data_IF_064544398903
#
_entry.id   IF_064544398903
#
_cell.length_a   1.000
_cell.length_b   1.000
_cell.length_c   1.000
_cell.angle_alpha   90.00
_cell.angle_beta   90.00
_cell.angle_gamma   90.00
#
_symmetry.space_group_name_H-M   'P 1'
#
loop_
_entity.id
_entity.type
_entity.pdbx_description
1 polymer ?
#
# COMPACT_ATOMS: atom_id res chain seq x y z
N UNK A 1 10.75 22.26 -21.93
CA UNK A 1 9.81 22.38 -21.27
C UNK A 1 9.73 21.13 -20.41
N UNK A 2 8.67 20.89 -19.32
CA UNK A 2 9.17 19.65 -18.40
C UNK A 2 8.28 18.34 -19.15
N UNK A 3 8.28 17.32 -18.68
CA UNK A 3 7.81 16.11 -19.78
C UNK A 3 6.37 16.14 -18.43
N UNK A 4 5.43 15.91 -19.52
CA UNK A 4 3.79 16.14 -19.12
C UNK A 4 3.01 14.53 -19.39
N UNK A 5 1.88 14.73 -18.85
CA UNK A 5 1.08 13.31 -19.71
C UNK A 5 0.69 13.98 -21.12
N UNK A 6 1.28 14.64 -21.62
CA UNK A 6 0.96 14.76 -23.23
C UNK A 6 2.18 14.36 -24.06
N UNK A 7 3.54 14.15 -23.20
CA UNK A 7 4.62 13.13 -23.81
C UNK A 7 4.11 11.80 -24.39
N UNK A 8 5.18 11.32 -25.46
CA UNK A 8 4.64 9.97 -26.19
C UNK A 8 5.15 9.10 -25.20
N UNK A 9 4.32 8.00 -25.33
CA UNK A 9 4.29 6.90 -24.11
C UNK A 9 3.97 7.58 -22.59
N UNK A 10 3.54 8.34 -22.23
CA UNK A 10 3.36 8.94 -20.68
C UNK A 10 1.70 9.32 -20.69
N UNK A 11 1.26 9.04 -19.25
CA UNK A 11 0.41 10.02 -18.53
C UNK A 11 0.14 10.08 -17.58
N UNK A 12 -1.02 11.16 -16.91
CA UNK A 12 -0.97 11.25 -15.60
C UNK A 12 -2.07 10.60 -14.97
N UNK A 13 -1.95 10.28 -13.20
CA UNK A 13 -2.84 9.80 -12.55
C UNK A 13 -2.57 9.92 -11.20
N UNK A 14 -3.59 10.43 -10.72
CA UNK A 14 -3.82 11.38 -9.29
C UNK A 14 -2.56 11.86 -9.24
N UNK A 15 -2.04 13.28 -9.88
CA UNK A 15 -1.09 13.96 -9.62
C UNK A 15 0.35 13.66 -9.82
N UNK A 16 0.36 12.13 -10.55
CA UNK A 16 1.52 12.08 -10.77
C UNK A 16 2.01 11.43 -11.77
N UNK A 17 3.33 11.46 -12.82
CA UNK A 17 3.39 10.99 -13.97
C UNK A 17 3.91 9.38 -14.18
N UNK A 18 3.27 9.02 -15.23
CA UNK A 18 3.64 7.43 -15.36
C UNK A 18 4.19 7.56 -17.42
N UNK A 19 4.93 6.48 -17.02
CA UNK A 19 5.71 6.09 -18.25
C UNK A 19 4.97 4.81 -18.75
N UNK A 20 4.95 4.18 -19.78
CA UNK A 20 4.65 3.03 -20.14
C UNK A 20 5.59 2.57 -20.88
N UNK A 21 6.60 1.27 -20.55
CA UNK A 21 7.48 0.71 -21.37
C UNK A 21 7.08 0.40 -22.70
N UNK A 22 7.94 0.63 -23.96
CA UNK A 22 7.71 0.24 -25.05
C UNK A 22 7.45 -1.17 -25.50
N UNK A 23 7.94 -1.97 -24.53
CA UNK A 23 7.82 -3.41 -24.50
C UNK A 23 6.53 -4.10 -24.10
N UNK A 24 5.86 -3.28 -23.65
CA UNK A 24 4.84 -3.66 -22.75
C UNK A 24 3.94 -4.29 -23.68
N UNK A 25 3.74 -4.40 -24.67
CA UNK A 25 2.45 -4.43 -25.68
C UNK A 25 1.02 -3.49 -25.41
N UNK A 26 0.99 -2.95 -24.68
CA UNK A 26 -0.29 -2.36 -24.14
C UNK A 26 -0.06 -0.81 -24.95
N UNK A 27 -0.98 -0.40 -25.10
CA UNK A 27 -1.33 1.12 -25.24
C UNK A 27 -1.14 2.45 -24.19
N UNK A 28 -0.74 3.34 -24.63
CA UNK A 28 -0.68 4.31 -23.29
C UNK A 28 -2.44 4.71 -23.03
N UNK A 29 -2.96 4.53 -23.90
CA UNK A 29 -4.77 4.57 -23.10
C UNK A 29 -5.36 4.00 -22.61
N UNK A 30 -5.06 2.44 -23.16
CA UNK A 30 -5.19 1.62 -22.07
C UNK A 30 -4.55 0.83 -20.71
N UNK A 31 -3.39 1.57 -20.71
CA UNK A 31 -3.15 1.52 -19.52
C UNK A 31 -3.62 2.32 -18.56
N UNK A 32 -3.63 3.64 -19.24
CA UNK A 32 -4.59 4.87 -18.60
C UNK A 32 -5.56 4.70 -17.90
N UNK A 33 -6.67 3.84 -18.81
CA UNK A 33 -7.83 3.17 -18.22
C UNK A 33 -7.78 2.04 -17.18
N UNK A 34 -6.72 1.55 -17.53
CA UNK A 34 -6.01 -0.04 -16.12
C UNK A 34 -6.05 1.09 -15.04
N UNK A 35 -5.57 2.09 -14.70
CA UNK A 35 -5.46 2.76 -13.86
C UNK A 35 -6.45 3.35 -13.17
N UNK A 36 -7.43 4.23 -14.22
CA UNK A 36 -8.71 4.90 -13.63
C UNK A 36 -9.50 3.74 -13.05
N UNK A 37 -9.65 3.29 -13.74
CA UNK A 37 -11.00 1.51 -13.23
C UNK A 37 -10.06 0.81 -11.86
N UNK A 38 -9.06 0.75 -11.90
CA UNK A 38 -8.75 0.36 -10.53
C UNK A 38 -9.05 1.19 -9.47
N UNK A 39 -9.35 2.32 -9.95
CA UNK A 39 -8.79 3.65 -8.97
C UNK A 39 -10.32 3.70 -8.74
N UNK A 40 -11.52 3.06 -9.63
CA UNK A 40 -13.06 3.66 -9.12
C UNK A 40 -13.31 1.94 -8.45
N UNK A 41 -13.07 0.69 -8.90
CA UNK A 41 -13.14 -0.76 -7.91
C UNK A 41 -13.06 -0.46 -6.55
N UNK A 42 -11.39 0.33 -5.83
CA UNK A 42 -11.06 0.37 -4.98
C UNK A 42 -12.23 1.38 -4.28
N UNK A 43 -12.96 2.68 -4.90
CA UNK A 43 -13.61 3.73 -4.52
C UNK A 43 -14.84 2.90 -4.12
N UNK A 44 -15.02 2.02 -5.30
CA UNK A 44 -16.56 1.52 -4.85
C UNK A 44 -16.61 0.15 -3.98
N UNK A 45 -15.71 -0.48 -3.80
CA UNK A 45 -15.35 -1.46 -2.19
C UNK A 45 -15.34 -0.66 -1.18
N UNK A 46 -15.47 0.94 -1.09
CA UNK A 46 -15.42 1.07 0.25
C UNK A 46 -16.62 1.86 0.34
N UNK A 47 -18.34 1.60 -0.38
CA UNK A 47 -18.85 1.94 0.14
C UNK A 47 -19.60 1.29 0.66
N UNK A 48 -20.06 1.33 2.43
CA UNK A 48 -20.67 0.24 3.19
C UNK A 48 -22.12 0.08 2.87
N UNK A 49 -22.69 -0.79 1.95
CA UNK A 49 -23.75 -0.61 1.71
C UNK A 49 -24.19 -1.87 2.90
N UNK A 50 -25.10 -1.20 3.56
CA UNK A 50 -25.61 -1.74 4.52
C UNK A 50 -26.35 -3.18 4.42
N UNK A 51 -26.40 -3.96 4.56
CA UNK A 51 -27.05 -5.56 4.54
C UNK A 51 -27.57 -6.17 5.17
N UNK A 52 -28.64 -6.97 5.07
CA UNK A 52 -29.44 -7.59 5.85
C UNK A 52 -29.15 -8.46 7.09
N UNK A 53 -27.72 -8.69 6.75
CA UNK A 53 -27.04 -9.51 7.94
C UNK A 53 -26.56 -8.40 9.36
N UNK A 54 -26.14 -7.54 9.06
CA UNK A 54 -26.09 -6.40 10.19
C UNK A 54 -27.19 -5.87 10.53
N UNK A 55 -28.42 -6.35 10.48
CA UNK A 55 -29.67 -5.88 11.01
C UNK A 55 -30.05 -7.45 12.03
N UNK A 56 -30.15 -8.59 11.38
CA UNK A 56 -29.67 -9.87 11.90
C UNK A 56 -28.88 -9.95 12.96
N UNK A 57 -27.69 -9.43 13.29
CA UNK A 57 -26.67 -9.19 14.01
C UNK A 57 -27.19 -8.54 15.43
N UNK A 58 -27.85 -7.22 14.80
CA UNK A 58 -28.57 -6.85 15.94
C UNK A 58 -29.84 -7.28 16.57
N UNK A 59 -30.61 -7.61 15.84
CA UNK A 59 -31.78 -8.83 16.22
C UNK A 59 -31.30 -9.79 17.12
N UNK A 60 -30.11 -10.51 16.95
CA UNK A 60 -29.97 -11.21 17.73
C UNK A 60 -28.64 -11.11 18.77
N UNK A 61 -28.26 -9.47 19.09
CA UNK A 61 -27.64 -9.36 19.90
C UNK A 61 -27.87 -8.53 21.28
N UNK A 62 -29.39 -7.91 20.48
CA UNK A 62 -30.72 -7.47 21.66
C UNK A 62 -31.35 -8.58 22.07
N UNK A 63 -31.68 -9.57 21.55
CA UNK A 63 -32.59 -10.76 21.82
C UNK A 63 -31.73 -11.58 22.80
N UNK A 64 -30.47 -11.71 22.80
CA UNK A 64 -29.79 -12.63 23.55
C UNK A 64 -29.36 -11.89 24.94
N UNK A 65 -29.26 -10.59 24.81
CA UNK A 65 -28.66 -9.59 26.57
C UNK A 65 -30.44 -9.65 27.10
N UNK A 66 -31.37 -9.37 26.40
CA UNK A 66 -32.37 -9.68 27.10
C UNK A 66 -33.01 -11.14 27.97
N UNK A 67 -32.76 -12.17 26.65
CA UNK A 67 -32.96 -13.35 27.26
C UNK A 67 -32.01 -13.53 28.66
N UNK A 68 -30.93 -13.35 28.15
CA UNK A 68 -30.08 -13.30 29.48
C UNK A 68 -30.23 -12.64 30.89
N UNK A 69 -30.99 -11.57 30.65
CA UNK A 69 -31.55 -10.89 31.82
C UNK A 69 -32.80 -11.23 32.77
N UNK A 70 -33.68 -11.74 31.77
CA UNK A 70 -34.65 -12.18 32.13
C UNK A 70 -33.87 -13.71 33.18
N UNK A 71 -33.51 -14.32 32.53
CA UNK A 71 -32.79 -15.57 32.88
C UNK A 71 -31.80 -15.46 34.47
N UNK A 72 -31.28 -14.71 34.71
CA UNK A 72 -30.33 -14.30 35.32
C UNK A 72 -30.77 -13.77 36.40
N UNK A 73 -31.81 -12.62 36.04
CA UNK A 73 -32.09 -11.24 37.10
C UNK A 73 -33.55 -11.28 37.49
N UNK A 74 -34.64 -11.96 36.53
CA UNK A 74 -35.58 -11.51 36.84
C UNK A 74 -36.49 -10.11 36.28
N UNK A 75 -35.41 -9.64 35.78
CA UNK A 75 -35.61 -8.28 35.28
C UNK A 75 -37.06 -8.59 34.12
N UNK A 76 -38.12 -7.82 34.33
CA UNK A 76 -39.03 -7.64 33.67
C UNK A 76 -39.92 -6.26 34.00
N UNK A 77 -39.59 -5.64 34.16
CA UNK A 77 -39.62 -4.03 33.74
C UNK A 77 -39.48 -3.43 32.07
N UNK A 78 -40.11 -3.63 31.25
CA UNK A 78 -40.30 -3.28 29.90
C UNK A 78 -39.44 -2.26 29.25
N UNK A 79 -38.85 -1.46 29.99
CA UNK A 79 -38.57 -0.27 29.69
C UNK A 79 -37.10 -0.70 29.79
N UNK A 80 -36.31 -1.75 30.89
CA UNK A 80 -35.29 -2.11 31.00
C UNK A 80 -34.48 -3.10 29.67
N UNK A 81 -35.65 -4.04 29.59
CA UNK A 81 -35.38 -4.81 28.67
C UNK A 81 -35.37 -3.96 27.00
N UNK A 82 -36.11 -3.09 26.89
CA UNK A 82 -35.80 -2.14 25.74
C UNK A 82 -34.72 -1.63 25.77
N UNK A 83 -33.84 -1.15 26.97
CA UNK A 83 -32.50 -0.21 26.99
C UNK A 83 -31.84 -1.54 26.70
N UNK A 84 -31.90 -2.70 27.47
CA UNK A 84 -30.98 -4.01 27.30
C UNK A 84 -30.68 -4.35 25.48
N UNK A 85 -31.95 -4.46 25.18
CA UNK A 85 -31.98 -4.69 23.89
C UNK A 85 -31.69 -4.10 22.78
N UNK A 86 -31.57 -2.30 23.35
CA UNK A 86 -31.14 -1.64 22.13
C UNK A 86 -29.61 -1.67 22.07
N UNK A 87 -28.58 -1.78 23.37
CA UNK A 87 -27.41 -1.54 23.57
C UNK A 87 -27.33 -3.11 22.77
N UNK A 88 -27.54 -4.14 23.51
CA UNK A 88 -27.46 -5.58 22.86
C UNK A 88 -27.69 -5.35 21.26
N UNK A 89 -28.53 -4.58 20.78
CA UNK A 89 -28.45 -4.65 19.59
C UNK A 89 -27.39 -3.84 18.48
N UNK A 90 -26.98 -2.40 19.20
CA UNK A 90 -25.79 -2.01 18.74
C UNK A 90 -24.66 -2.49 18.33
N UNK A 91 -24.46 -3.31 19.63
CA UNK A 91 -22.89 -4.33 19.74
C UNK A 91 -23.32 -5.22 18.88
N UNK A 92 -24.21 -6.06 18.64
CA UNK A 92 -24.15 -6.99 17.42
C UNK A 92 -24.33 -6.57 15.90
N UNK A 93 -25.04 -5.11 16.11
CA UNK A 93 -24.55 -4.64 14.61
C UNK A 93 -23.35 -4.28 14.08
N UNK A 94 -22.57 -3.44 15.28
CA UNK A 94 -20.89 -3.01 15.21
C UNK A 94 -20.58 -4.48 15.07
N UNK A 95 -20.69 -5.71 16.05
CA UNK A 95 -19.59 -6.82 15.36
C UNK A 95 -20.02 -7.47 13.63
N UNK A 96 -20.95 -7.77 13.70
CA UNK A 96 -21.38 -7.68 12.15
C UNK A 96 -20.81 -7.39 10.82
N UNK A 97 -20.94 -5.81 11.38
CA UNK A 97 -20.51 -5.17 10.39
C UNK A 97 -18.60 -5.28 10.17
N UNK A 98 -18.06 -5.34 11.59
CA UNK A 98 -16.46 -5.67 12.03
C UNK A 98 -15.90 -7.09 11.14
N UNK A 99 -16.56 -7.85 11.78
CA UNK A 99 -16.39 -9.14 10.69
C UNK A 99 -16.59 -9.52 9.36
N UNK A 100 -17.25 -8.59 8.79
CA UNK A 100 -17.74 -8.97 7.77
C UNK A 100 -16.64 -8.11 6.72
N UNK A 101 -16.29 -6.54 7.56
CA UNK A 101 -15.09 -6.35 7.08
C UNK A 101 -13.48 -6.90 7.25
N UNK A 102 -13.47 -7.53 7.86
CA UNK A 102 -12.18 -8.71 7.80
C UNK A 102 -12.46 -9.76 6.90
N UNK A 103 -13.41 -10.05 6.76
CA UNK A 103 -14.10 -11.26 5.71
C UNK A 103 -13.68 -10.53 4.05
N UNK A 104 -13.70 -8.93 4.13
CA UNK A 104 -13.61 -8.34 2.71
C UNK A 104 -12.06 -8.64 2.94
N UNK A 105 -11.33 -7.74 3.69
CA UNK A 105 -10.37 -7.35 4.10
C UNK A 105 -9.12 -8.69 3.52
N UNK A 106 -9.92 -9.88 3.52
CA UNK A 106 -9.21 -11.34 3.06
C UNK A 106 -9.21 -11.65 1.85
N UNK A 107 -10.39 -10.90 1.43
CA UNK A 107 -10.61 -11.03 -0.30
C UNK A 107 -10.06 -10.33 -1.20
N UNK A 108 -8.75 -9.71 -1.10
CA UNK A 108 -8.36 -8.93 -2.05
C UNK A 108 -8.53 -8.84 -3.58
N UNK A 109 -9.60 -8.30 -3.93
CA UNK A 109 -9.99 -8.04 -5.37
C UNK A 109 -8.85 -7.15 -6.01
N UNK A 110 -7.52 -8.37 -6.58
CA UNK A 110 -6.36 -7.85 -7.23
C UNK A 110 -6.97 -7.11 -8.01
N UNK A 111 -6.94 -6.52 -8.12
CA UNK A 111 -7.34 -5.08 -9.19
C UNK A 111 -6.26 -5.29 -10.46
N UNK A 112 -5.91 -5.57 -11.40
CA UNK A 112 -4.60 -5.40 -12.29
C UNK A 112 -4.62 -4.36 -13.02
N UNK A 113 -3.68 -3.07 -12.48
CA UNK A 113 -3.39 -2.69 -13.13
C UNK A 113 -2.07 -2.99 -14.39
N UNK A 114 -2.31 -2.54 -15.93
CA UNK A 114 -1.26 -2.84 -16.56
C UNK A 114 0.19 -2.35 -16.53
N UNK A 115 1.27 -2.36 -16.75
CA UNK A 115 2.68 -2.27 -16.10
C UNK A 115 2.70 -0.97 -16.76
N UNK A 116 3.46 0.17 -15.89
CA UNK A 116 3.66 1.35 -15.95
C UNK A 116 4.47 1.40 -14.98
N UNK A 117 5.86 2.64 -14.80
CA UNK A 117 6.55 2.86 -13.80
C UNK A 117 6.39 4.41 -14.15
N UNK A 118 6.12 5.09 -12.79
CA UNK A 118 5.92 6.46 -12.19
C UNK A 118 6.90 7.17 -12.45
N UNK A 119 6.74 8.08 -13.10
CA UNK A 119 8.42 8.78 -13.35
C UNK A 119 8.69 9.85 -11.86
N UNK A 120 9.19 10.14 -11.07
CA UNK A 120 9.47 10.92 -10.44
C UNK A 120 9.87 12.27 -10.76
N UNK A 121 8.99 13.19 -10.08
CA UNK A 121 8.88 14.43 -10.56
C UNK A 121 10.46 15.38 -10.66
N UNK A 122 11.41 15.22 -10.08
CA UNK A 122 12.69 15.74 -10.46
C UNK A 122 12.99 15.29 -12.25
N UNK A 123 12.84 13.76 -12.24
CA UNK A 123 12.96 13.42 -13.71
C UNK A 123 12.05 14.04 -14.58
N UNK A 124 11.15 14.10 -14.18
CA UNK A 124 10.00 14.88 -15.15
C UNK A 124 9.88 16.47 -15.52
N UNK A 125 10.83 16.81 -14.59
CA UNK A 125 10.64 18.45 -14.70
C UNK A 125 12.58 18.79 -15.46
N UNK A 126 13.46 17.68 -15.45
CA UNK A 126 14.66 18.04 -15.38
C UNK A 126 14.96 16.97 -17.10
N UNK A 127 13.92 16.24 -17.45
CA UNK A 127 14.06 15.23 -18.25
C UNK A 127 14.20 16.09 -20.02
N UNK A 128 14.63 16.21 -21.15
CA UNK A 128 14.97 17.02 -22.23
C UNK A 128 13.44 16.53 -22.95
N UNK A 129 13.30 17.50 -23.39
CA UNK A 129 11.96 17.22 -24.31
C UNK A 129 11.54 16.50 -25.47
N UNK A 130 12.75 15.80 -25.54
CA UNK A 130 13.02 14.53 -26.72
C UNK A 130 13.38 13.56 -26.06
N UNK A 131 13.17 13.35 -24.94
CA UNK A 131 13.33 11.68 -24.25
C UNK A 131 12.61 10.98 -24.61
N UNK A 132 12.78 10.17 -24.82
CA UNK A 132 12.05 8.74 -25.06
C UNK A 132 11.71 8.03 -23.83
N UNK A 133 10.19 7.44 -24.04
CA UNK A 133 9.91 6.93 -22.96
C UNK A 133 10.77 5.57 -22.39
N UNK A 134 11.56 5.10 -22.98
CA UNK A 134 12.57 3.90 -22.31
C UNK A 134 13.40 4.43 -21.50
N UNK A 135 14.06 6.16 -21.84
CA UNK A 135 15.04 6.52 -21.20
C UNK A 135 14.49 7.17 -20.36
N UNK A 136 13.09 7.36 -19.85
CA UNK A 136 12.27 8.03 -18.70
C UNK A 136 12.09 6.79 -17.91
N UNK A 137 11.98 5.38 -18.74
CA UNK A 137 11.55 4.51 -17.59
C UNK A 137 13.77 4.13 -17.45
N UNK A 138 13.91 4.53 -17.54
CA UNK A 138 15.32 3.80 -17.22
C UNK A 138 16.13 5.04 -16.63
N UNK A 139 15.69 6.23 -16.91
CA UNK A 139 16.17 6.90 -15.71
C UNK A 139 15.34 7.04 -14.31
N UNK A 140 14.21 6.78 -14.33
CA UNK A 140 13.08 6.70 -13.08
C UNK A 140 13.77 5.37 -12.22
N UNK A 141 13.85 4.37 -12.79
CA UNK A 141 14.06 3.05 -12.48
C UNK A 141 15.21 3.47 -11.47
N UNK A 142 16.50 3.91 -12.23
CA UNK A 142 17.90 4.09 -11.42
C UNK A 142 17.74 5.34 -10.11
N UNK A 143 16.80 5.84 -10.49
CA UNK A 143 16.63 7.26 -9.21
C UNK A 143 15.83 6.68 -8.39
N UNK A 144 14.89 6.10 -8.88
CA UNK A 144 13.81 5.07 -7.44
C UNK A 144 15.37 4.40 -6.66
N UNK A 145 15.70 3.22 -6.91
CA UNK A 145 16.79 2.53 -7.07
C UNK A 145 17.60 2.91 -5.88
N UNK A 146 18.49 3.93 -6.41
CA UNK A 146 19.58 4.93 -5.61
C UNK A 146 18.74 5.62 -4.38
N UNK A 147 17.28 6.07 -4.32
CA UNK A 147 16.96 6.54 -2.82
C UNK A 147 16.09 5.18 -2.29
N UNK A 148 16.10 4.54 -3.03
CA UNK A 148 15.82 2.71 -2.11
C UNK A 148 17.07 2.41 -1.49
N UNK A 149 17.87 2.50 -2.04
CA UNK A 149 18.83 2.04 -1.26
C UNK A 149 20.20 2.99 -0.65
N UNK A 150 19.73 4.46 -0.45
CA UNK A 150 20.14 5.44 0.23
C UNK A 150 19.34 5.40 1.55
N UNK A 151 17.69 4.96 1.60
CA UNK A 151 16.83 4.95 2.90
C UNK A 151 17.07 3.37 3.15
N UNK A 152 17.58 2.08 2.99
CA UNK A 152 18.03 1.05 3.39
C UNK A 152 19.36 0.93 3.71
N UNK A 153 20.49 2.24 3.89
CA UNK A 153 21.56 2.64 4.49
C UNK A 153 21.20 3.56 5.56
N UNK A 154 20.26 3.97 6.06
CA UNK A 154 20.16 5.35 6.51
C UNK A 154 19.62 4.28 7.72
N UNK A 155 18.75 3.22 7.56
CA UNK A 155 17.69 2.39 8.44
C UNK A 155 18.45 1.69 8.70
N UNK A 156 19.59 1.14 8.56
CA UNK A 156 20.64 -0.35 9.10
C UNK A 156 20.10 -0.32 10.49
N UNK A 157 19.55 -1.28 10.65
CA UNK A 157 19.75 -0.98 12.58
C UNK A 157 20.67 -1.20 13.42
N UNK A 158 21.04 -0.24 13.64
CA UNK A 158 21.73 0.44 14.85
C UNK A 158 21.78 -0.97 16.22
N UNK A 159 23.23 -1.80 16.24
CA UNK A 159 23.17 -2.93 17.48
C UNK A 159 22.96 -2.57 18.52
N UNK A 160 21.39 -2.74 19.17
CA UNK A 160 21.14 -2.93 20.97
C UNK A 160 21.69 -3.71 21.08
N UNK A 161 23.32 -3.63 21.92
CA UNK A 161 24.35 -4.81 22.40
C UNK A 161 23.32 -4.64 24.26
N UNK A 162 22.17 -5.51 23.49
CA UNK A 162 21.80 -6.50 25.09
C UNK A 162 22.51 -7.72 25.12
N UNK A 163 23.00 -8.30 26.31
CA UNK A 163 23.84 -9.09 26.41
C UNK A 163 23.35 -10.42 26.38
N UNK A 164 23.37 -11.43 25.53
CA UNK A 164 23.41 -12.73 24.87
C UNK A 164 22.74 -13.51 25.93
N UNK A 165 21.37 -13.88 26.42
CA UNK A 165 21.29 -15.16 26.62
C UNK A 165 20.58 -16.19 25.77
N UNK A 166 21.11 -17.41 25.87
CA UNK A 166 20.47 -18.67 25.29
C UNK A 166 21.03 -18.73 23.60
N UNK A 167 21.32 -20.21 23.59
CA UNK A 167 21.07 -20.47 21.85
C UNK A 167 19.93 -21.52 21.84
N UNK A 168 18.60 -21.13 21.17
CA UNK A 168 17.89 -21.95 20.54
C UNK A 168 18.20 -22.32 18.86
N UNK A 169 18.03 -23.22 18.39
CA UNK A 169 18.07 -23.81 17.23
C UNK A 169 16.85 -23.29 16.18
N UNK A 170 17.28 -22.56 15.08
CA UNK A 170 16.19 -22.24 14.09
C UNK A 170 17.11 -22.23 12.86
N UNK A 171 16.89 -23.17 11.54
CA UNK A 171 18.05 -22.70 10.34
C UNK A 171 17.53 -22.22 9.40
N UNK A 172 16.54 -20.64 9.83
CA UNK A 172 16.00 -19.45 8.89
C UNK A 172 17.65 -18.86 9.03
N UNK A 173 18.04 -18.90 7.62
CA UNK A 173 19.19 -17.60 7.22
C UNK A 173 18.95 -16.59 7.75
N UNK A 174 19.08 -15.85 8.56
CA UNK A 174 18.31 -14.71 9.51
C UNK A 174 20.22 -13.72 9.25
N UNK A 175 20.17 -13.11 8.32
CA UNK A 175 21.51 -12.29 7.89
C UNK A 175 21.68 -11.53 9.35
N UNK A 176 22.58 -11.63 9.29
CA UNK A 176 23.06 -11.16 10.81
C UNK A 176 23.56 -9.18 10.11
N UNK A 177 23.18 -8.70 11.59
CA UNK A 177 23.08 -6.95 11.63
C UNK A 177 24.56 -6.88 10.62
N UNK A 178 25.31 -7.16 10.81
CA UNK A 178 26.61 -7.09 10.30
C UNK A 178 26.57 -7.37 8.63
N UNK A 179 26.02 -8.79 8.10
CA UNK A 179 25.54 -9.35 6.65
C UNK A 179 24.54 -7.97 6.17
N UNK A 180 23.06 -7.98 7.23
CA UNK A 180 22.65 -7.22 6.31
C UNK A 180 23.08 -5.27 5.94
N UNK A 181 24.29 -5.06 6.62
CA UNK A 181 24.33 -4.13 6.79
C UNK A 181 25.42 -3.81 5.78
N UNK A 182 26.20 -4.63 5.25
CA UNK A 182 27.36 -5.08 4.21
C UNK A 182 26.19 -5.05 2.66
N UNK A 183 25.87 -5.77 3.06
CA UNK A 183 24.67 -5.97 2.07
C UNK A 183 23.65 -4.31 1.56
N UNK A 184 23.54 -3.85 2.09
CA UNK A 184 22.82 -2.39 1.84
C UNK A 184 24.18 -1.38 1.67
N UNK A 185 25.38 -1.16 1.93
CA UNK A 185 26.45 -0.64 1.62
C UNK A 185 26.74 -0.99 0.16
N UNK A 186 26.87 -2.27 -0.58
CA UNK A 186 27.03 -2.55 -1.38
C UNK A 186 25.86 -1.94 -2.24
N UNK A 187 24.85 -2.32 -2.35
CA UNK A 187 23.41 -2.20 -3.04
C UNK A 187 23.46 -0.76 -2.97
N UNK A 188 24.10 0.16 -2.01
CA UNK A 188 24.10 1.72 -2.24
C UNK A 188 24.99 1.74 -3.18
N UNK A 189 26.28 1.41 -2.90
CA UNK A 189 27.72 1.70 -4.15
C UNK A 189 27.10 1.20 -5.37
N UNK A 190 26.48 0.29 -5.64
CA UNK A 190 26.14 -0.28 -7.02
C UNK A 190 25.10 0.92 -7.50
N UNK A 191 23.98 1.14 -6.45
CA UNK A 191 23.20 2.11 -7.11
C UNK A 191 23.59 3.64 -6.94
N UNK A 192 24.36 4.08 -6.26
CA UNK A 192 25.20 5.30 -6.90
C UNK A 192 26.24 4.82 -7.91
N UNK A 193 26.84 4.45 -8.30
CA UNK A 193 27.33 4.30 -10.02
C UNK A 193 26.50 4.20 -11.02
N UNK A 194 24.90 3.42 -11.14
CA UNK A 194 24.25 3.86 -11.55
C UNK A 194 23.60 4.91 -12.15
N UNK A 195 23.18 5.84 -10.52
CA UNK A 195 22.46 7.03 -10.70
C UNK A 195 23.68 8.12 -11.22
N UNK A 196 24.73 7.73 -11.23
CA UNK A 196 25.77 9.44 -11.36
C UNK A 196 25.66 9.72 -12.91
N UNK A 197 25.38 8.75 -13.68
CA UNK A 197 25.30 9.58 -15.44
C UNK A 197 24.03 10.23 -15.71
N UNK A 198 22.96 9.75 -14.82
CA UNK A 198 21.48 10.10 -14.70
C UNK A 198 21.19 11.39 -13.76
N UNK A 199 22.33 11.72 -12.53
CA UNK A 199 22.47 12.81 -12.10
C UNK A 199 22.67 14.06 -13.09
N UNK A 200 24.11 13.62 -14.03
CA UNK A 200 24.90 13.80 -14.53
C UNK A 200 23.89 14.89 -16.07
N UNK A 201 23.23 14.09 -16.43
CA UNK A 201 22.39 14.23 -17.81
C UNK A 201 21.46 15.24 -17.41
N UNK A 202 20.67 14.67 -16.20
CA UNK A 202 19.38 15.33 -16.01
C UNK A 202 19.77 16.80 -15.16
N UNK A 203 20.88 16.83 -14.46
CA UNK A 203 21.19 17.94 -14.03
C UNK A 203 20.83 17.71 -12.25
N UNK A 204 20.76 16.84 -11.94
CA UNK A 204 20.35 16.54 -10.45
C UNK A 204 21.62 16.51 -9.78
N UNK A 205 21.48 16.70 -8.36
CA UNK A 205 22.29 16.53 -7.35
C UNK A 205 23.14 15.59 -7.42
N UNK A 206 24.16 15.27 -7.76
CA UNK A 206 25.05 13.65 -8.09
C UNK A 206 25.62 13.43 -6.84
N UNK A 207 25.69 12.05 -6.46
CA UNK A 207 26.10 11.25 -4.94
C UNK A 207 26.77 12.24 -4.66
N UNK A 208 27.37 12.36 -3.20
CA UNK A 208 28.75 12.17 -2.67
C UNK A 208 29.38 10.74 -2.15
#
# INVERSE_FOLDING_TARGET
MAVDGSHEGCFEFGSRLYVVPTDSEHSVAEVARSYSDASRIRRRGHRIRLHWTAFVGAALGGGFLDLSAWHSSGLTAPLDLAMLFGLGGVVGFATAIGMRQAFRAQATEVVVRLPAIQVPAEVARHAPDDATADELVLWSVLTRRFRAARVALENVPFESAGPSEAPGHSPTGTLTPQATGALAELTYVTAKHDYEPVALILGLPVPD
#
